data_IF_928723903945
#
_entry.id   IF_928723903945
#
_cell.length_a   1.000
_cell.length_b   1.000
_cell.length_c   1.000
_cell.angle_alpha   90.00
_cell.angle_beta   90.00
_cell.angle_gamma   90.00
#
_symmetry.space_group_name_H-M   'P 1'
#
loop_
_entity.id
_entity.type
_entity.pdbx_description
1 polymer ?
#
# COMPACT_ATOMS: atom_id res chain seq x y z
N UNK A 1 8.05 4.63 27.51
CA UNK A 1 8.83 5.41 27.17
C UNK A 1 9.39 4.52 25.98
N UNK A 2 9.33 4.61 24.62
CA UNK A 2 9.99 3.59 23.85
C UNK A 2 11.12 4.50 23.89
N UNK A 3 12.44 2.82 23.40
CA UNK A 3 13.57 3.27 23.44
C UNK A 3 13.83 3.99 21.90
N UNK A 4 14.29 4.88 22.38
CA UNK A 4 15.25 5.81 21.11
C UNK A 4 16.16 5.03 20.62
N UNK A 5 15.96 4.57 19.00
CA UNK A 5 16.95 4.34 18.32
C UNK A 5 16.59 3.33 17.05
N UNK A 6 14.91 3.28 16.89
CA UNK A 6 14.75 2.12 16.02
C UNK A 6 14.44 2.82 14.66
N UNK A 7 15.36 3.18 13.76
CA UNK A 7 14.98 3.54 12.38
C UNK A 7 14.92 2.15 11.51
N UNK A 8 14.25 2.05 11.36
CA UNK A 8 12.96 0.93 10.27
C UNK A 8 14.00 0.53 8.47
N UNK A 9 15.17 0.61 8.97
CA UNK A 9 16.11 0.91 7.74
C UNK A 9 16.71 -0.39 7.47
N UNK A 10 16.63 -1.11 6.29
CA UNK A 10 17.31 -2.09 5.19
C UNK A 10 16.51 -3.41 5.29
N UNK A 11 15.89 -3.92 4.44
CA UNK A 11 15.90 -5.46 4.51
C UNK A 11 17.05 -5.94 4.08
N UNK A 12 16.91 -6.71 4.87
CA UNK A 12 19.08 -7.58 5.03
C UNK A 12 18.62 -8.72 4.69
N UNK A 13 19.32 -9.78 4.21
CA UNK A 13 19.04 -10.91 3.94
C UNK A 13 20.13 -11.33 5.64
N UNK A 14 18.30 -12.60 6.36
CA UNK A 14 19.12 -12.88 8.27
C UNK A 14 18.17 -11.47 9.04
N UNK A 15 16.94 -10.80 8.32
CA UNK A 15 16.10 -11.02 9.60
C UNK A 15 15.47 -11.16 10.64
N UNK A 16 15.55 -10.42 11.31
CA UNK A 16 14.54 -11.92 12.64
C UNK A 16 14.00 -10.87 13.20
N UNK A 17 12.54 -11.77 13.60
CA UNK A 17 11.59 -11.36 14.14
C UNK A 17 11.57 -10.45 15.58
N UNK A 18 10.73 -9.54 15.46
CA UNK A 18 11.19 -8.78 16.88
C UNK A 18 10.95 -9.34 18.44
N UNK A 19 9.95 -10.44 18.14
CA UNK A 19 9.71 -10.92 19.21
C UNK A 19 10.24 -12.32 19.29
N UNK A 20 10.78 -13.22 18.36
CA UNK A 20 10.97 -14.68 19.05
C UNK A 20 12.79 -14.73 18.73
N UNK A 21 12.94 -13.64 17.92
CA UNK A 21 14.33 -13.84 17.16
C UNK A 21 15.06 -14.95 16.00
N UNK A 22 13.54 -15.26 15.72
CA UNK A 22 13.61 -16.70 14.14
C UNK A 22 13.95 -15.52 13.29
N UNK A 23 14.28 -16.46 12.05
CA UNK A 23 14.64 -15.41 11.04
C UNK A 23 13.13 -15.19 10.53
N UNK A 24 13.11 -13.90 9.68
CA UNK A 24 11.74 -13.52 9.01
C UNK A 24 11.79 -13.25 7.79
N UNK A 25 10.90 -13.37 6.79
CA UNK A 25 10.80 -12.83 5.49
C UNK A 25 10.90 -10.92 5.75
N UNK A 26 11.16 -10.00 4.87
CA UNK A 26 11.36 -9.21 5.19
C UNK A 26 9.99 -8.41 4.38
N UNK A 27 9.34 -9.29 3.65
CA UNK A 27 8.22 -9.20 2.85
C UNK A 27 6.57 -9.79 3.81
N UNK A 28 7.02 -10.70 5.19
CA UNK A 28 6.18 -11.24 5.69
C UNK A 28 5.74 -10.48 6.85
N UNK A 29 3.98 -10.33 6.93
CA UNK A 29 3.53 -9.56 7.99
C UNK A 29 3.34 -10.48 9.27
N UNK A 30 3.55 -11.54 9.28
CA UNK A 30 3.55 -12.64 10.48
C UNK A 30 4.81 -13.45 10.59
N UNK A 31 5.77 -13.64 11.96
CA UNK A 31 6.67 -14.30 11.80
C UNK A 31 5.92 -15.96 11.36
N UNK A 32 6.79 -16.76 10.77
CA UNK A 32 6.59 -17.94 10.64
C UNK A 32 6.64 -19.00 12.21
N UNK A 33 7.41 -18.56 12.79
CA UNK A 33 7.81 -19.26 13.93
C UNK A 33 6.76 -19.28 14.60
N UNK A 34 6.79 -18.25 15.10
CA UNK A 34 6.16 -17.64 16.72
C UNK A 34 4.78 -16.32 16.12
N UNK A 35 3.70 -16.22 14.96
CA UNK A 35 3.00 -15.83 14.33
C UNK A 35 2.84 -14.60 14.91
N UNK A 36 3.70 -13.55 15.29
CA UNK A 36 3.59 -12.76 15.87
C UNK A 36 3.64 -11.82 14.64
N UNK A 37 2.91 -10.62 14.32
CA UNK A 37 3.02 -9.23 13.70
C UNK A 37 3.99 -8.79 13.64
N UNK A 38 4.56 -8.54 12.19
CA UNK A 38 5.89 -8.12 12.37
C UNK A 38 5.77 -6.83 10.92
N UNK A 39 7.45 -5.93 11.14
CA UNK A 39 6.90 -4.85 10.33
C UNK A 39 7.10 -5.31 9.17
N UNK A 40 6.67 -4.43 7.78
CA UNK A 40 7.46 -4.66 7.01
C UNK A 40 8.53 -3.75 7.00
N UNK A 41 9.92 -4.52 6.38
CA UNK A 41 11.32 -3.82 6.80
C UNK A 41 11.50 -4.30 5.23
N UNK A 42 10.74 -3.25 4.17
CA UNK A 42 11.09 -3.00 2.75
C UNK A 42 11.41 -1.26 2.16
N UNK A 43 12.88 -1.22 2.68
CA UNK A 43 13.31 -0.17 1.07
C UNK A 43 13.09 -0.67 0.30
N UNK A 44 12.12 -0.62 -0.42
CA UNK A 44 11.58 -0.71 -2.16
C UNK A 44 11.33 -2.09 -2.46
N UNK A 45 12.20 -2.97 -1.43
CA UNK A 45 12.14 -4.68 -1.84
C UNK A 45 10.69 -5.19 -2.08
N UNK A 46 9.37 -5.02 -1.21
CA UNK A 46 8.52 -5.47 -1.33
C UNK A 46 7.26 -4.33 -1.94
N UNK A 47 7.11 -4.69 -3.06
CA UNK A 47 6.16 -4.27 -3.47
C UNK A 47 4.58 -4.86 -3.43
N UNK A 48 3.71 -4.23 -3.88
CA UNK A 48 2.62 -4.52 -3.31
C UNK A 48 1.85 -6.29 -3.93
N UNK A 49 2.97 -6.76 -5.30
CA UNK A 49 2.81 -8.09 -5.37
C UNK A 49 3.21 -9.11 -4.59
N UNK A 50 4.72 -8.16 -4.18
CA UNK A 50 5.45 -9.63 -2.85
C UNK A 50 4.77 -9.53 -1.82
N UNK A 51 4.03 -8.35 -1.20
CA UNK A 51 3.12 -8.53 -0.46
C UNK A 51 1.83 -9.63 0.16
N UNK A 52 1.49 -9.46 -1.33
CA UNK A 52 0.06 -10.67 -1.20
C UNK A 52 1.26 -12.08 -1.71
N UNK A 53 2.37 -12.08 -2.03
CA UNK A 53 2.89 -13.63 -2.42
C UNK A 53 2.22 -14.02 -3.95
N UNK A 54 2.08 -12.68 -5.18
CA UNK A 54 1.38 -13.27 -6.47
C UNK A 54 2.68 -12.49 -6.99
N UNK A 55 2.29 -12.81 -8.57
CA UNK A 55 3.51 -12.30 -9.24
C UNK A 55 3.23 -11.14 -9.84
N UNK A 56 4.33 -10.46 -9.99
CA UNK A 56 4.10 -9.07 -10.69
C UNK A 56 3.71 -9.31 -12.58
N UNK A 57 2.48 -8.80 -12.65
CA UNK A 57 2.05 -9.21 -14.00
C UNK A 57 0.62 -7.97 -13.96
N UNK A 58 0.65 -7.37 -15.07
CA UNK A 58 -1.05 -7.09 -15.29
C UNK A 58 -2.54 -8.11 -15.48
N UNK A 59 -1.56 -9.13 -15.64
CA UNK A 59 -3.04 -10.23 -15.41
C UNK A 59 -2.69 -11.13 -14.61
N UNK A 60 -3.21 -10.64 -13.61
CA UNK A 60 -3.58 -11.17 -12.47
C UNK A 60 -5.13 -11.56 -11.70
N UNK A 61 -5.46 -12.58 -11.42
CA UNK A 61 -6.69 -13.16 -10.99
C UNK A 61 -7.44 -12.36 -9.36
N UNK A 62 -8.23 -10.99 -10.05
CA UNK A 62 -8.63 -10.21 -9.55
C UNK A 62 -9.18 -10.72 -7.99
N UNK A 63 -10.03 -11.69 -7.98
CA UNK A 63 -10.60 -12.71 -6.98
C UNK A 63 -9.75 -13.35 -6.08
N UNK A 64 -8.48 -13.85 -6.58
CA UNK A 64 -7.19 -14.65 -5.55
C UNK A 64 -6.37 -12.95 -4.44
N UNK A 65 -7.53 -12.05 -5.30
CA UNK A 65 -6.37 -10.59 -4.61
C UNK A 65 -7.09 -10.41 -3.75
N UNK A 66 -8.55 -10.55 -3.29
CA UNK A 66 -9.37 -10.19 -2.91
C UNK A 66 -9.38 -11.09 -1.70
N UNK A 67 -9.50 -12.63 -2.28
CA UNK A 67 -9.21 -13.53 -1.23
C UNK A 67 -7.97 -13.30 0.14
N UNK A 68 -6.48 -13.08 -0.68
CA UNK A 68 -5.88 -12.85 -0.07
C UNK A 68 -6.00 -11.67 0.84
N UNK A 69 -6.43 -10.88 0.35
CA UNK A 69 -6.61 -9.12 0.95
C UNK A 69 -7.53 -9.54 2.36
N UNK A 70 -8.89 -10.14 1.97
CA UNK A 70 -9.79 -10.86 3.18
C UNK A 70 -8.73 -11.72 4.29
N UNK A 71 -8.02 -12.73 3.44
CA UNK A 71 -7.12 -13.36 4.74
C UNK A 71 -5.84 -12.54 5.42
N UNK A 72 -5.37 -11.50 5.36
CA UNK A 72 -4.90 -10.99 5.74
C UNK A 72 -5.35 -10.11 6.50
N UNK A 73 -6.51 -9.46 6.76
CA UNK A 73 -7.32 -8.45 7.53
C UNK A 73 -7.92 -9.03 8.57
N UNK A 74 -8.17 -10.44 7.89
CA UNK A 74 -8.76 -10.85 9.22
C UNK A 74 -8.04 -11.68 10.62
N UNK A 75 -6.30 -11.27 9.90
CA UNK A 75 -5.37 -11.12 11.00
C UNK A 75 -4.81 -10.53 11.42
N UNK A 76 -5.08 -9.33 11.36
CA UNK A 76 -4.18 -7.66 11.31
C UNK A 76 -5.28 -6.92 11.13
N UNK A 77 -6.42 -6.76 11.45
CA UNK A 77 -7.21 -5.51 10.93
C UNK A 77 -7.04 -4.73 12.93
N UNK A 78 -7.08 -3.30 12.95
CA UNK A 78 -6.89 -3.08 14.58
C UNK A 78 -8.00 -3.32 15.54
N UNK A 79 -9.32 -3.76 15.12
CA UNK A 79 -10.05 -4.59 15.98
C UNK A 79 -9.51 -5.76 16.71
N UNK A 80 -8.72 -6.53 16.51
CA UNK A 80 -7.84 -7.42 16.65
C UNK A 80 -6.98 -7.32 17.90
N UNK A 81 -6.69 -6.22 17.85
CA UNK A 81 -5.18 -5.67 18.80
C UNK A 81 -5.55 -4.96 19.98
N UNK A 82 -6.80 -4.24 20.15
CA UNK A 82 -7.40 -3.59 20.90
C UNK A 82 -6.56 -3.69 22.95
N UNK A 83 -6.55 -5.10 22.70
CA UNK A 83 -5.81 -5.49 24.39
C UNK A 83 -3.97 -5.70 24.03
N UNK A 84 -3.37 -6.12 22.77
CA UNK A 84 -2.47 -6.38 22.03
C UNK A 84 -1.52 -4.63 22.76
N UNK A 85 0.22 -5.41 23.08
CA UNK A 85 1.24 -4.21 23.24
C UNK A 85 1.34 -2.93 22.16
N UNK A 86 1.31 -2.03 22.70
CA UNK A 86 1.55 -0.60 21.69
C UNK A 86 2.65 -1.04 20.54
N UNK A 87 3.66 -1.83 20.51
CA UNK A 87 4.31 -2.38 19.41
C UNK A 87 3.09 -2.90 18.19
N UNK A 88 2.33 -3.86 18.72
CA UNK A 88 1.42 -4.92 18.19
C UNK A 88 0.33 -3.67 17.26
N UNK A 89 -0.35 -2.91 18.61
CA UNK A 89 -1.25 -2.15 17.77
C UNK A 89 -0.57 -1.43 17.01
N UNK A 90 0.42 -0.72 16.54
CA UNK A 90 0.86 0.01 15.54
C UNK A 90 1.05 -0.76 14.58
N UNK A 91 1.65 -1.50 14.34
CA UNK A 91 1.64 -2.65 13.34
C UNK A 91 0.53 -3.13 12.59
N UNK A 92 -0.30 -3.12 13.73
CA UNK A 92 -1.52 -3.73 13.13
C UNK A 92 -2.28 -2.65 12.26
N UNK A 93 -2.21 -1.24 12.25
CA UNK A 93 -2.56 0.10 11.77
C UNK A 93 -1.74 -0.05 10.27
N UNK A 94 -0.27 0.26 10.93
CA UNK A 94 0.13 0.29 9.56
C UNK A 94 0.32 -0.94 8.51
N UNK A 95 0.12 -2.03 8.98
CA UNK A 95 0.09 -3.11 7.76
C UNK A 95 -1.16 -3.17 7.39
N UNK A 96 -2.10 -2.72 7.77
CA UNK A 96 -3.65 -2.89 7.81
C UNK A 96 -4.08 -1.86 6.94
N UNK A 97 -3.20 -0.80 6.65
CA UNK A 97 -3.28 0.44 5.54
C UNK A 97 -2.62 0.43 4.43
N UNK A 98 -1.63 -0.33 4.62
CA UNK A 98 -0.64 -0.99 3.56
C UNK A 98 -1.59 -2.21 2.69
N UNK A 99 -2.27 -3.21 3.49
CA UNK A 99 -2.78 -3.75 2.83
C UNK A 99 -3.98 -3.65 2.03
N UNK A 100 -4.60 -2.14 2.46
CA UNK A 100 -5.87 -1.72 2.14
C UNK A 100 -5.70 -0.94 0.69
N UNK A 101 -4.00 -0.46 0.79
CA UNK A 101 -3.94 0.59 -0.41
C UNK A 101 -3.26 -0.16 -1.72
N UNK A 102 -2.66 -1.52 -1.42
CA UNK A 102 -2.35 -2.37 -1.99
C UNK A 102 -3.55 -3.12 -2.76
N UNK A 103 -4.42 -3.54 -2.30
CA UNK A 103 -5.35 -4.15 -2.64
C UNK A 103 -6.62 -3.19 -3.44
N UNK A 104 -6.61 -1.67 -3.18
CA UNK A 104 -7.01 -0.75 -4.19
C UNK A 104 -6.63 -0.79 -5.40
N UNK A 105 -4.78 -0.57 -5.52
CA UNK A 105 -4.29 -0.75 -7.13
C UNK A 105 -4.33 -1.73 -7.64
N UNK A 106 -4.39 -3.08 -7.11
CA UNK A 106 -4.46 -4.42 -7.60
C UNK A 106 -5.33 -4.78 -8.30
N UNK A 107 -6.85 -4.08 -7.79
CA UNK A 107 -7.82 -5.11 -7.62
C UNK A 107 -8.34 -4.13 -8.96
N UNK A 108 -8.44 -3.18 -9.63
CA UNK A 108 -8.69 -2.81 -11.07
C UNK A 108 -7.58 -3.08 -12.09
N UNK A 109 -8.13 -3.37 -13.41
CA UNK A 109 -7.14 -3.35 -14.42
C UNK A 109 -6.19 -1.96 -14.38
N UNK A 110 -6.92 -0.91 -14.70
CA UNK A 110 -6.67 0.67 -15.02
C UNK A 110 -5.35 0.87 -13.95
N UNK A 111 -5.83 0.70 -12.21
CA UNK A 111 -5.32 0.91 -11.13
C UNK A 111 -3.68 0.22 -11.12
N UNK A 112 -4.36 -1.06 -12.03
CA UNK A 112 -2.65 -1.78 -11.80
C UNK A 112 -2.35 -1.67 -12.81
N UNK A 113 -2.52 -0.64 -13.97
CA UNK A 113 -1.47 -0.45 -15.20
C UNK A 113 -1.02 0.28 -14.41
N UNK A 114 -1.27 1.59 -14.16
CA UNK A 114 -0.36 2.47 -13.48
C UNK A 114 0.27 2.58 -12.55
N UNK A 115 -0.04 1.45 -11.34
CA UNK A 115 0.84 0.81 -10.04
C UNK A 115 2.01 0.08 -11.17
N UNK A 116 1.94 -0.75 -12.03
CA UNK A 116 3.07 -1.55 -12.55
C UNK A 116 4.12 -0.08 -13.42
N UNK A 117 3.77 0.44 -14.14
CA UNK A 117 4.23 1.68 -14.76
C UNK A 117 5.22 2.57 -13.76
N UNK A 118 4.22 2.66 -12.37
CA UNK A 118 5.42 3.57 -11.18
C UNK A 118 6.44 2.65 -10.78
N UNK A 119 6.20 1.45 -10.77
CA UNK A 119 7.45 -0.05 -10.65
C UNK A 119 8.66 0.33 -11.86
N UNK A 120 7.77 0.09 -12.81
CA UNK A 120 8.77 0.10 -13.71
C UNK A 120 9.99 1.35 -14.12
N UNK A 121 9.19 2.52 -13.35
CA UNK A 121 10.01 3.71 -13.61
C UNK A 121 11.73 3.53 -12.46
N UNK A 122 12.93 4.18 -13.50
CA UNK A 122 14.29 3.88 -13.29
C UNK A 122 14.80 5.49 -13.06
N UNK A 123 14.27 6.08 -13.12
CA UNK A 123 14.63 7.79 -13.02
C UNK A 123 13.71 8.51 -12.94
N UNK A 124 14.43 10.03 -12.01
CA UNK A 124 13.25 10.60 -11.51
C UNK A 124 12.80 11.52 -12.36
N UNK A 125 13.01 11.91 -13.43
CA UNK A 125 12.53 12.17 -15.13
C UNK A 125 11.10 11.54 -15.26
N UNK A 126 11.44 10.58 -14.98
CA UNK A 126 10.26 9.44 -15.70
C UNK A 126 9.32 9.50 -14.33
N UNK A 127 9.35 9.43 -13.43
CA UNK A 127 8.90 9.28 -12.16
C UNK A 127 7.97 10.99 -12.04
N UNK A 128 8.81 12.20 -12.09
CA UNK A 128 8.33 13.36 -12.11
C UNK A 128 6.79 13.59 -13.31
N UNK A 129 7.04 12.92 -13.89
CA UNK A 129 6.06 12.99 -15.15
C UNK A 129 4.64 12.17 -15.04
N UNK A 130 5.14 11.08 -14.34
CA UNK A 130 3.67 10.34 -13.54
C UNK A 130 3.53 11.42 -12.76
N UNK A 131 3.96 11.77 -11.76
CA UNK A 131 3.70 12.98 -10.29
C UNK A 131 2.78 13.79 -11.09
N UNK A 132 3.73 14.61 -12.01
CA UNK A 132 2.57 15.63 -12.33
C UNK A 132 1.59 14.93 -13.58
N UNK A 133 1.58 14.10 -13.83
CA UNK A 133 -0.03 13.79 -14.59
C UNK A 133 -0.69 13.44 -13.79
N UNK A 134 -0.80 12.36 -12.64
CA UNK A 134 -1.85 12.16 -11.31
C UNK A 134 -2.54 13.24 -10.84
N UNK A 135 -1.30 14.37 -10.64
CA UNK A 135 -1.46 15.52 -9.93
C UNK A 135 -2.63 16.53 -10.67
N UNK A 136 -2.17 16.32 -12.22
CA UNK A 136 -3.51 17.18 -12.92
C UNK A 136 -4.54 16.29 -13.35
N UNK A 137 -4.76 15.12 -13.17
CA UNK A 137 -5.90 14.19 -12.72
C UNK A 137 -6.19 14.61 -11.69
N UNK A 138 -5.89 14.42 -10.53
CA UNK A 138 -6.33 14.77 -9.08
C UNK A 138 -7.36 16.36 -9.41
N UNK A 139 -7.12 17.22 -9.96
CA UNK A 139 -7.58 18.50 -9.61
C UNK A 139 -8.26 18.44 -11.10
N UNK A 140 -8.65 17.92 -12.14
CA UNK A 140 -9.36 17.49 -12.87
C UNK A 140 -10.80 16.90 -12.49
N UNK A 141 -10.43 15.42 -11.42
CA UNK A 141 -11.07 15.04 -11.18
C UNK A 141 -12.20 15.59 -9.56
N UNK A 142 -11.16 16.74 -9.42
CA UNK A 142 -11.86 17.31 -7.79
C UNK A 142 -13.12 18.08 -8.22
N UNK A 143 -12.31 19.29 -9.52
CA UNK A 143 -13.56 20.05 -10.20
C UNK A 143 -14.74 19.65 -10.53
N UNK A 144 -14.75 18.24 -11.49
CA UNK A 144 -15.63 17.83 -12.13
C UNK A 144 -16.89 16.86 -10.54
N UNK A 145 -16.10 17.10 -10.15
CA UNK A 145 -16.36 16.88 -8.45
C UNK A 145 -17.49 17.77 -7.95
N UNK A 146 -16.66 19.06 -7.62
CA UNK A 146 -17.78 20.43 -7.54
C UNK A 146 -18.87 20.58 -7.93
N UNK A 147 -18.33 20.69 -9.75
CA UNK A 147 -19.63 21.06 -10.59
C UNK A 147 -20.34 19.53 -10.50
N UNK A 148 -20.65 18.45 -10.02
CA UNK A 148 -21.35 17.30 -9.91
C UNK A 148 -22.19 18.18 -7.98
N UNK A 149 -21.69 18.13 -7.25
CA UNK A 149 -22.22 19.00 -6.32
C UNK A 149 -23.12 19.92 -6.47
N UNK A 150 -22.69 21.08 -6.90
CA UNK A 150 -23.30 21.98 -7.14
C UNK A 150 -24.73 21.56 -8.23
N UNK A 151 -24.44 21.26 -8.80
CA UNK A 151 -25.87 20.48 -9.82
C UNK A 151 -26.90 20.09 -9.47
N UNK A 152 -26.62 19.36 -8.08
CA UNK A 152 -27.49 19.09 -6.82
C UNK A 152 -28.12 17.47 -6.88
N UNK A 153 -28.14 17.30 -8.96
CA UNK A 153 -28.97 15.80 -8.95
C UNK A 153 -27.94 14.78 -9.62
N UNK A 154 -26.48 14.51 -9.08
CA UNK A 154 -26.11 14.12 -9.72
C UNK A 154 -24.88 12.88 -8.80
N UNK A 155 -25.78 12.20 -7.97
CA UNK A 155 -25.17 11.30 -7.41
C UNK A 155 -24.49 10.34 -7.55
N UNK A 156 -24.93 9.92 -8.83
CA UNK A 156 -24.04 8.45 -9.11
C UNK A 156 -22.41 8.89 -10.04
N UNK A 157 -22.65 10.59 -10.63
CA UNK A 157 -21.28 10.91 -10.92
C UNK A 157 -20.12 11.15 -9.66
N UNK A 158 -20.70 12.26 -8.42
CA UNK A 158 -20.03 12.30 -7.55
C UNK A 158 -19.47 10.73 -6.79
N UNK A 159 -20.50 9.98 -7.05
CA UNK A 159 -19.68 8.74 -6.38
C UNK A 159 -19.09 8.03 -7.27
N UNK A 160 -18.69 8.08 -8.15
CA UNK A 160 -18.11 7.24 -9.02
C UNK A 160 -16.46 8.25 -9.14
N UNK A 161 -16.65 9.43 -9.53
CA UNK A 161 -15.59 10.59 -9.05
C UNK A 161 -15.22 10.52 -7.56
N UNK A 162 -15.45 10.61 -6.39
CA UNK A 162 -15.10 10.23 -5.71
C UNK A 162 -14.39 8.87 -4.72
N UNK A 163 -14.65 7.77 -6.18
CA UNK A 163 -13.74 6.36 -6.20
C UNK A 163 -12.83 6.79 -7.07
N UNK A 164 -12.88 7.47 -7.99
CA UNK A 164 -11.69 7.71 -8.95
C UNK A 164 -10.91 8.47 -7.68
N UNK A 165 -11.10 9.66 -7.51
CA UNK A 165 -10.06 10.24 -6.60
C UNK A 165 -9.57 9.63 -5.38
N UNK A 166 -10.49 9.00 -5.15
CA UNK A 166 -9.54 7.95 -4.09
C UNK A 166 -8.32 7.17 -4.50
N UNK A 167 -8.54 6.82 -5.61
CA UNK A 167 -7.29 5.76 -6.46
C UNK A 167 -6.51 6.93 -6.73
N UNK A 168 -6.74 8.14 -7.18
CA UNK A 168 -5.59 8.63 -7.69
C UNK A 168 -4.74 9.23 -6.67
N UNK A 169 -5.37 9.59 -5.07
CA UNK A 169 -4.49 9.92 -3.80
C UNK A 169 -3.80 8.81 -3.76
N UNK A 170 -4.58 7.36 -4.02
CA UNK A 170 -3.38 6.49 -3.61
C UNK A 170 -2.30 5.91 -4.80
N UNK A 171 -2.54 6.69 -5.85
CA UNK A 171 -1.25 6.07 -6.99
C UNK A 171 -0.19 7.23 -6.45
N UNK A 172 -0.56 8.12 -5.71
CA UNK A 172 0.01 9.46 -5.42
C UNK A 172 1.18 9.01 -3.99
N UNK A 173 0.01 8.05 -3.09
CA UNK A 173 1.19 7.76 -1.81
C UNK A 173 2.34 6.65 -2.58
N UNK A 174 2.08 5.92 -4.06
CA UNK A 174 2.83 4.81 -4.52
C UNK A 174 4.01 5.34 -5.29
N UNK A 175 3.68 6.51 -6.05
CA UNK A 175 4.82 7.36 -6.41
C UNK A 175 5.54 7.93 -5.14
N UNK A 176 4.73 8.66 -4.40
CA UNK A 176 6.06 8.57 -3.18
C UNK A 176 6.57 7.65 -2.86
N UNK A 177 6.30 6.58 -2.50
CA UNK A 177 7.03 5.32 -2.35
C UNK A 177 8.18 4.84 -3.06
N UNK A 178 7.69 5.02 -4.74
CA UNK A 178 8.88 5.03 -5.87
C UNK A 178 9.47 5.68 -5.66
N UNK A 179 9.32 6.78 -5.37
CA UNK A 179 10.62 8.38 -5.22
C UNK A 179 11.53 7.99 -4.04
N UNK A 180 11.27 7.98 -3.03
CA UNK A 180 11.67 7.31 -1.99
C UNK A 180 12.98 6.28 -1.78
N UNK A 181 12.73 5.11 -3.08
CA UNK A 181 13.12 4.48 -3.44
C UNK A 181 14.03 4.66 -4.50
N UNK A 182 14.20 5.54 -5.48
CA UNK A 182 15.11 6.04 -6.46
C UNK A 182 16.21 7.15 -5.78
N UNK A 183 15.86 7.90 -5.08
CA UNK A 183 16.73 8.89 -4.38
C UNK A 183 17.75 7.93 -3.25
N UNK A 184 17.70 6.77 -2.98
CA UNK A 184 18.80 6.18 -2.17
C UNK A 184 19.69 5.38 -2.61
#
# INVERSE_FOLDING_TARGET
MLPAGYQWNKCRLGDVCWKCGQPTDCCSFFCASCSHIQPLRAEGVCNYFKIFGIPESFAIDAKKVEQLYWSLQKKMHPDLYGSKSDVEKELSVVNSALVNQAYNLLKAPTSRANYLEIEECTSMDELDRHKAHNANQIEACMQKLAEAFDSNQDFDTSKQLTVELQYLVKLSEAILDKQDHLDQ
#
